data_IF_373726271884
#
_entry.id   IF_373726271884
#
_cell.length_a   1.000
_cell.length_b   1.000
_cell.length_c   1.000
_cell.angle_alpha   90.00
_cell.angle_beta   90.00
_cell.angle_gamma   90.00
#
_symmetry.space_group_name_H-M   'P 1'
#
loop_
_entity.id
_entity.type
_entity.pdbx_description
1 polymer ?
#
# COMPACT_ATOMS: atom_id res chain seq x y z
N UNK A 1 11.67 2.91 13.45
CA UNK A 1 10.51 2.80 11.87
C UNK A 1 9.38 1.73 12.15
N UNK A 2 8.15 2.41 12.07
CA UNK A 2 6.71 1.91 12.32
C UNK A 2 6.22 0.41 11.79
N UNK A 3 6.13 -0.20 12.68
CA UNK A 3 5.42 -1.30 11.29
C UNK A 3 3.76 -1.39 11.41
N UNK A 4 3.70 -0.67 9.86
CA UNK A 4 2.23 -0.34 10.11
C UNK A 4 1.57 -1.34 10.10
N UNK A 5 0.73 -1.70 10.94
CA UNK A 5 0.22 -2.60 10.51
C UNK A 5 -1.19 -3.19 9.33
N UNK A 6 -1.10 -4.37 9.24
CA UNK A 6 -2.32 -4.87 8.38
C UNK A 6 -3.61 -4.65 8.67
N UNK A 7 -4.39 -3.83 8.78
CA UNK A 7 -5.83 -3.47 9.36
C UNK A 7 -6.54 -2.50 7.89
N UNK A 8 -7.75 -3.09 7.99
CA UNK A 8 -8.80 -2.36 7.42
C UNK A 8 -8.93 -0.68 7.46
N UNK A 9 -8.64 -0.30 8.81
CA UNK A 9 -8.24 0.99 8.92
C UNK A 9 -7.14 1.62 8.03
N UNK A 10 -6.09 0.95 7.96
CA UNK A 10 -4.88 1.23 7.63
C UNK A 10 -4.84 1.66 6.05
N UNK A 11 -5.43 0.14 5.25
CA UNK A 11 -5.90 -0.09 4.17
C UNK A 11 -6.63 1.37 3.65
N UNK A 12 -7.80 1.70 4.35
CA UNK A 12 -8.83 2.83 4.05
C UNK A 12 -8.09 4.36 4.09
N UNK A 13 -7.05 4.24 5.32
CA UNK A 13 -6.79 5.78 5.58
C UNK A 13 -5.70 6.13 4.36
N UNK A 14 -5.33 5.16 3.86
CA UNK A 14 -4.14 5.27 2.53
C UNK A 14 -5.04 5.48 1.17
N UNK A 15 -4.67 6.38 0.60
CA UNK A 15 -5.22 6.54 -1.07
C UNK A 15 -4.63 5.95 -1.89
N UNK A 16 -3.75 5.01 -1.66
CA UNK A 16 -2.82 4.26 -2.07
C UNK A 16 -3.81 3.45 -3.73
N UNK A 17 -5.00 3.13 -3.34
CA UNK A 17 -5.52 2.22 -4.03
C UNK A 17 -6.66 3.09 -5.34
N UNK A 18 -6.78 4.81 -5.07
CA UNK A 18 -6.90 5.45 -6.26
C UNK A 18 -5.41 6.05 -6.67
N UNK A 19 -4.37 5.42 -6.38
CA UNK A 19 -3.27 6.71 -7.02
C UNK A 19 -3.32 6.16 -8.47
N UNK A 20 -2.83 7.33 -9.13
CA UNK A 20 -2.69 7.17 -10.66
C UNK A 20 -1.60 5.87 -11.30
N UNK A 21 -0.68 5.93 -10.14
CA UNK A 21 0.30 4.97 -10.82
C UNK A 21 -0.71 3.22 -10.66
N UNK A 22 -1.41 2.99 -10.02
CA UNK A 22 -2.26 1.94 -9.40
C UNK A 22 -3.45 1.25 -10.07
N UNK A 23 -3.96 2.99 -10.12
CA UNK A 23 -5.59 2.65 -11.35
C UNK A 23 -5.59 1.59 -11.97
N UNK A 24 -4.61 1.67 -12.99
CA UNK A 24 -5.23 1.11 -14.30
C UNK A 24 -4.33 -0.95 -14.19
N UNK A 25 -3.53 -0.62 -13.28
CA UNK A 25 -2.61 -2.46 -12.53
C UNK A 25 -4.10 -3.10 -12.69
N UNK A 26 -3.68 -4.63 -13.65
CA UNK A 26 -4.52 -5.74 -13.27
C UNK A 26 -4.58 -6.43 -12.08
N UNK A 27 -3.04 -6.02 -11.54
CA UNK A 27 -2.22 -6.89 -10.23
C UNK A 27 -3.24 -5.94 -9.13
N UNK A 28 -2.87 -4.73 -8.94
CA UNK A 28 -3.50 -3.94 -7.98
C UNK A 28 -5.13 -4.64 -7.92
N UNK A 29 -5.67 -4.55 -8.72
CA UNK A 29 -7.12 -4.39 -8.66
C UNK A 29 -7.51 -6.49 -8.17
N UNK A 30 -6.55 -7.39 -8.30
CA UNK A 30 -6.30 -8.81 -8.15
C UNK A 30 -6.18 -8.91 -6.55
N UNK A 31 -5.23 -8.29 -6.04
CA UNK A 31 -4.84 -7.99 -4.72
C UNK A 31 -6.23 -7.34 -3.89
N UNK A 32 -6.40 -6.31 -4.20
CA UNK A 32 -7.54 -5.79 -4.14
C UNK A 32 -8.77 -6.89 -3.72
N UNK A 33 -9.43 -7.37 -4.65
CA UNK A 33 -10.57 -8.02 -4.49
C UNK A 33 -10.10 -9.03 -3.50
N UNK A 34 -8.79 -10.12 -3.65
CA UNK A 34 -8.49 -10.60 -2.39
C UNK A 34 -8.29 -10.22 -0.93
N UNK A 35 -8.13 -9.10 -0.88
CA UNK A 35 -8.19 -8.74 0.66
C UNK A 35 -9.35 -8.71 1.05
N UNK A 36 -10.48 -7.78 0.01
CA UNK A 36 -11.55 -7.81 0.41
C UNK A 36 -12.50 -9.11 0.93
N UNK A 37 -12.74 -10.30 -0.28
CA UNK A 37 -12.98 -11.32 -0.10
C UNK A 37 -12.36 -11.63 1.02
N UNK A 38 -11.13 -12.08 1.79
CA UNK A 38 -10.52 -12.42 3.01
C UNK A 38 -10.83 -12.06 3.92
N UNK A 39 -11.55 -10.01 4.34
CA UNK A 39 -11.75 -9.97 4.96
C UNK A 39 -13.43 -10.07 4.91
N UNK A 40 -14.15 -10.03 4.08
CA UNK A 40 -15.52 -10.68 3.98
C UNK A 40 -16.15 -12.00 4.72
N UNK A 41 -14.67 -12.39 4.97
CA UNK A 41 -15.23 -14.32 5.43
C UNK A 41 -15.32 -13.98 6.61
N UNK A 42 -14.51 -12.99 7.50
CA UNK A 42 -14.62 -13.10 9.37
C UNK A 42 -13.82 -14.03 9.82
N UNK A 43 -12.67 -14.34 8.60
CA UNK A 43 -11.49 -15.30 9.35
C UNK A 43 -10.86 -14.44 9.91
N UNK A 44 -10.93 -15.08 11.37
CA UNK A 44 -10.23 -14.98 12.51
C UNK A 44 -8.73 -15.71 12.42
N UNK A 45 -8.30 -16.09 11.26
CA UNK A 45 -6.95 -16.72 10.66
C UNK A 45 -6.76 -15.53 10.35
N UNK A 46 -5.42 -15.05 10.84
CA UNK A 46 -4.18 -14.41 10.56
C UNK A 46 -3.22 -14.94 9.43
N UNK A 47 -4.26 -15.04 8.01
CA UNK A 47 -3.46 -14.88 6.98
C UNK A 47 -2.40 -14.65 7.11
N UNK A 48 -1.04 -14.60 6.61
CA UNK A 48 0.00 -13.78 7.23
C UNK A 48 -0.11 -12.75 5.30
N UNK A 49 -0.77 -12.04 5.22
CA UNK A 49 -0.48 -11.00 3.93
C UNK A 49 0.80 -10.42 4.53
N UNK A 50 1.55 -10.01 3.61
CA UNK A 50 2.89 -9.54 3.52
C UNK A 50 2.12 -7.94 3.56
N UNK A 51 3.01 -7.10 3.89
CA UNK A 51 2.77 -5.44 3.64
C UNK A 51 2.73 -5.43 2.02
N UNK A 52 3.69 -6.26 1.34
CA UNK A 52 4.15 -5.99 -0.31
C UNK A 52 3.15 -6.93 -1.12
N UNK A 53 1.64 -7.14 -0.51
CA UNK A 53 0.99 -7.75 -1.21
C UNK A 53 -0.59 -6.89 -0.60
N UNK A 54 -0.61 -5.71 0.03
CA UNK A 54 -1.55 -4.64 0.03
C UNK A 54 -1.12 -3.38 -0.08
N UNK A 55 -1.65 -3.52 -1.75
CA UNK A 55 -1.76 -2.33 -2.75
C UNK A 55 -2.02 -1.06 -1.74
N UNK A 56 -3.18 -0.65 -1.20
CA UNK A 56 -3.37 0.42 0.10
C UNK A 56 -1.92 0.81 0.71
N UNK A 57 -1.22 -0.22 1.40
CA UNK A 57 -0.25 0.34 2.44
C UNK A 57 1.39 0.16 1.70
N UNK A 58 1.50 0.33 0.25
CA UNK A 58 3.12 0.25 -0.52
C UNK A 58 3.30 1.55 0.38
N UNK A 59 2.66 2.68 -0.04
CA UNK A 59 3.36 3.84 0.40
C UNK A 59 4.16 3.45 1.97
N UNK A 60 3.61 2.80 2.78
CA UNK A 60 4.07 2.71 4.25
C UNK A 60 4.81 1.28 4.50
N UNK A 61 4.95 0.93 3.22
CA UNK A 61 5.31 -0.68 3.97
C UNK A 61 6.04 -1.67 2.67
N UNK A 62 6.71 -0.96 1.33
CA UNK A 62 7.46 -1.42 0.62
C UNK A 62 6.98 -1.56 -0.95
N UNK A 63 8.02 -1.62 -1.76
CA UNK A 63 7.99 -1.93 -2.84
C UNK A 63 7.10 -3.06 -3.15
N UNK A 64 6.29 -2.54 -4.28
CA UNK A 64 5.27 -3.59 -4.91
C UNK A 64 5.70 -4.64 -5.44
N UNK A 65 4.91 -5.95 -5.40
CA UNK A 65 5.06 -6.69 -6.49
C UNK A 65 4.35 -6.94 -7.57
N UNK A 66 3.84 -5.55 -7.81
CA UNK A 66 2.98 -5.75 -9.42
C UNK A 66 3.95 -4.94 -10.57
N UNK A 67 4.34 -6.26 -10.99
CA UNK A 67 4.90 -5.11 -12.53
C UNK A 67 4.00 -4.36 -13.21
N UNK A 68 2.91 -3.67 -13.54
CA UNK A 68 2.22 -4.00 -14.30
C UNK A 68 1.66 -2.17 -13.74
N UNK A 69 2.45 -1.37 -12.36
CA UNK A 69 1.99 -0.21 -12.67
C UNK A 69 2.31 0.98 -13.15
N UNK A 70 1.87 2.06 -13.75
CA UNK A 70 2.08 3.06 -14.52
C UNK A 70 2.79 4.10 -14.26
N UNK A 71 4.08 4.10 -13.77
CA UNK A 71 4.78 4.60 -13.21
C UNK A 71 5.14 6.66 -14.25
N UNK A 72 4.41 6.54 -15.11
CA UNK A 72 4.22 8.04 -15.66
C UNK A 72 3.21 8.97 -14.78
N UNK A 73 2.10 8.36 -14.11
CA UNK A 73 1.60 9.14 -13.03
C UNK A 73 2.48 9.00 -11.65
N UNK A 74 2.17 10.23 -10.92
CA UNK A 74 2.63 10.11 -9.17
C UNK A 74 2.14 9.45 -8.27
N UNK A 75 2.66 8.53 -7.42
CA UNK A 75 2.71 8.15 -6.12
C UNK A 75 1.92 9.21 -5.06
N UNK A 76 0.90 9.43 -4.49
CA UNK A 76 0.26 10.08 -3.76
C UNK A 76 0.54 9.84 -2.75
N UNK A 77 1.69 9.33 -2.02
CA UNK A 77 2.38 8.81 -0.31
C UNK A 77 1.93 9.51 0.47
N UNK A 78 2.01 11.17 0.15
CA UNK A 78 1.89 12.27 1.32
C UNK A 78 0.56 12.25 1.52
N UNK A 79 -0.50 11.75 1.25
CA UNK A 79 -1.69 11.88 0.93
C UNK A 79 -2.50 10.60 2.01
N UNK A 80 -1.47 9.58 2.20
CA UNK A 80 -2.05 8.61 3.15
C UNK A 80 -1.83 9.16 4.69
N UNK A 81 -2.59 8.85 5.32
CA UNK A 81 -2.45 9.32 6.90
C UNK A 81 -1.83 8.42 7.46
N UNK A 82 -2.19 7.14 7.01
CA UNK A 82 -0.96 5.90 7.59
C UNK A 82 0.68 6.72 7.53
N UNK A 83 0.41 7.29 6.58
CA UNK A 83 2.10 7.31 5.81
C UNK A 83 2.49 8.98 6.76
N UNK A 84 1.48 9.82 7.25
CA UNK A 84 1.50 10.68 7.98
C UNK A 84 2.16 10.53 9.82
N UNK A 85 0.93 9.55 9.79
CA UNK A 85 0.85 9.30 11.41
C UNK A 85 2.70 8.77 11.64
N UNK A 86 3.11 7.76 11.08
CA UNK A 86 4.38 7.17 11.30
C UNK A 86 5.50 7.91 10.87
N UNK A 87 5.44 9.35 10.51
CA UNK A 87 6.31 10.09 10.26
C UNK A 87 7.12 9.46 9.21
N UNK A 88 6.96 8.99 8.02
CA UNK A 88 7.41 8.23 6.83
C UNK A 88 7.80 9.68 5.94
N UNK A 89 7.32 10.86 5.96
CA UNK A 89 8.09 11.98 5.21
C UNK A 89 9.62 12.02 5.64
N UNK A 90 9.80 11.83 6.97
CA UNK A 90 11.10 12.23 7.05
C UNK A 90 12.26 11.59 6.30
N UNK A 91 11.94 10.15 6.26
CA UNK A 91 12.92 9.17 5.23
C UNK A 91 13.13 9.08 3.74
N UNK A 92 14.30 9.55 3.26
CA UNK A 92 14.82 9.72 1.96
C UNK A 92 14.89 8.59 1.06
N UNK A 93 14.70 8.25 -0.44
CA UNK A 93 13.91 9.20 -0.67
C UNK A 93 12.57 9.51 -0.13
N UNK A 94 11.82 10.48 -0.40
CA UNK A 94 10.15 10.80 -0.10
C UNK A 94 9.46 10.05 -1.54
N UNK A 95 7.73 9.94 -1.33
CA UNK A 95 6.94 9.30 -2.06
C UNK A 95 7.40 8.12 -2.97
N UNK A 96 8.53 7.57 -3.17
CA UNK A 96 8.58 6.46 -3.98
C UNK A 96 8.73 5.01 -3.44
N UNK A 97 7.64 4.53 -2.29
CA UNK A 97 7.64 3.56 -1.24
C UNK A 97 7.03 2.42 -2.37
N UNK A 98 6.13 2.59 -3.42
CA UNK A 98 5.69 1.95 -4.47
C UNK A 98 6.11 1.34 -5.37
N UNK A 99 7.26 2.29 -5.97
CA UNK A 99 8.11 1.78 -7.13
C UNK A 99 9.53 1.30 -6.86
N UNK A 100 9.89 2.33 -5.56
CA UNK A 100 11.38 2.03 -5.07
C UNK A 100 11.83 1.48 -3.47
N UNK A 101 10.71 0.95 -3.08
CA UNK A 101 10.41 0.54 -1.77
C UNK A 101 11.02 1.43 -0.55
N UNK A 102 10.79 1.20 0.71
CA UNK A 102 11.25 1.48 1.74
C UNK A 102 12.35 2.47 1.63
N UNK A 103 12.46 4.07 1.66
CA UNK A 103 13.32 4.36 2.36
C UNK A 103 13.95 4.69 3.45
N UNK A 104 15.17 4.43 3.27
CA UNK A 104 16.24 4.41 4.93
C UNK A 104 16.34 5.18 5.29
#
# INVERSE_FOLDING_TARGET
MGKVEFNMENVNKCLCKICGVQKDSSCVKGKMKIIQEKMAEDIDSAIPVQPSDVPGLYCASGKTSCDDLYYHEECKCMDCEVFQENNLMENKPLGYYCRDGKSI
#
